data_IF_052107734897
#
_entry.id   IF_052107734897
#
_cell.length_a   1.000
_cell.length_b   1.000
_cell.length_c   1.000
_cell.angle_alpha   90.00
_cell.angle_beta   90.00
_cell.angle_gamma   90.00
#
_symmetry.space_group_name_H-M   'P 1'
#
loop_
_entity.id
_entity.type
_entity.pdbx_description
1 polymer ?
#
# COMPACT_ATOMS: atom_id res chain seq x y z
N UNK A 1 9.64 -10.50 4.42
CA UNK A 1 10.47 -10.88 4.14
C UNK A 1 10.51 -12.40 3.22
N UNK A 2 9.75 -13.27 3.93
CA UNK A 2 9.83 -14.56 2.99
C UNK A 2 9.53 -13.91 1.38
N UNK A 3 8.10 -13.78 1.36
CA UNK A 3 7.23 -13.35 -0.12
C UNK A 3 8.75 -13.01 -0.87
N UNK A 4 9.39 -12.42 -0.77
CA UNK A 4 10.37 -11.33 -1.04
C UNK A 4 11.40 -12.46 -1.38
N UNK A 5 11.63 -13.37 -1.19
CA UNK A 5 12.34 -14.65 -1.47
C UNK A 5 11.61 -15.80 -1.93
N UNK A 6 10.58 -16.08 -2.17
CA UNK A 6 9.95 -17.04 -2.10
C UNK A 6 8.24 -16.69 -2.78
N UNK A 7 8.94 -16.53 -4.37
CA UNK A 7 7.91 -15.44 -4.52
C UNK A 7 6.71 -16.79 -5.54
N UNK A 8 7.19 -17.93 -5.36
CA UNK A 8 5.80 -19.14 -5.57
C UNK A 8 5.02 -19.52 -4.65
N UNK A 9 5.17 -19.03 -3.64
CA UNK A 9 4.00 -19.23 -2.39
C UNK A 9 3.48 -17.79 -2.15
N UNK A 10 3.72 -16.88 -3.17
CA UNK A 10 3.22 -15.75 -2.63
C UNK A 10 1.78 -15.57 -2.96
N UNK A 11 1.41 -16.02 -3.93
CA UNK A 11 -0.41 -16.24 -4.72
C UNK A 11 -1.03 -16.52 -3.54
N UNK A 12 -0.50 -17.90 -2.60
CA UNK A 12 -1.63 -18.08 -1.80
C UNK A 12 -1.11 -17.84 -0.44
N UNK A 13 -0.48 -16.55 -0.04
CA UNK A 13 -0.05 -16.02 0.87
C UNK A 13 -0.98 -14.47 0.95
N UNK A 14 -0.98 -14.00 -0.14
CA UNK A 14 -1.99 -13.00 -0.32
C UNK A 14 -3.31 -13.03 0.15
N UNK A 15 -3.84 -14.34 -0.36
CA UNK A 15 -5.24 -14.66 -0.47
C UNK A 15 -5.52 -14.17 1.17
N UNK A 16 -4.43 -14.78 2.07
CA UNK A 16 -4.59 -14.96 3.94
C UNK A 16 -4.58 -13.45 4.46
N UNK A 17 -3.47 -12.43 3.35
CA UNK A 17 -3.13 -11.33 4.52
C UNK A 17 -4.07 -10.51 3.33
N UNK A 18 -5.08 -10.93 1.97
CA UNK A 18 -6.34 -10.07 1.80
C UNK A 18 -7.10 -10.03 3.15
N UNK A 19 -7.61 -11.11 3.60
CA UNK A 19 -8.31 -11.12 4.35
C UNK A 19 -8.28 -10.93 6.21
N UNK A 20 -6.91 -9.87 6.53
CA UNK A 20 -6.48 -9.59 7.25
C UNK A 20 -6.74 -8.04 7.20
N UNK A 21 -7.63 -7.21 7.98
CA UNK A 21 -7.92 -5.97 7.77
C UNK A 21 -6.39 -5.14 8.77
N UNK A 22 -6.55 -4.03 7.59
CA UNK A 22 -4.50 -3.07 7.46
C UNK A 22 -5.18 -2.21 8.83
N UNK A 23 -6.79 -1.95 9.07
CA UNK A 23 -6.61 -1.23 9.97
C UNK A 23 -6.47 -1.56 11.70
N UNK A 24 -6.74 -3.35 11.29
CA UNK A 24 -6.55 -4.17 12.89
C UNK A 24 -5.07 -4.05 13.27
N UNK A 25 -4.42 -3.82 12.41
CA UNK A 25 -2.43 -3.85 12.59
C UNK A 25 -2.47 -2.40 13.24
N UNK A 26 -1.81 -2.72 14.36
CA UNK A 26 -0.73 -1.60 15.04
C UNK A 26 0.22 -1.53 14.59
N UNK A 27 1.26 -2.58 14.45
CA UNK A 27 2.46 -2.72 14.31
C UNK A 27 2.68 -1.50 12.74
N UNK A 28 3.87 -0.92 12.64
CA UNK A 28 3.79 0.13 11.78
C UNK A 28 4.23 -1.29 10.57
N UNK A 29 5.88 -1.92 10.81
CA UNK A 29 6.06 -2.36 9.84
C UNK A 29 5.70 -3.60 9.09
N UNK A 30 4.53 -3.89 9.89
CA UNK A 30 3.63 -4.65 9.41
C UNK A 30 2.50 -4.63 8.71
N UNK A 31 1.74 -3.21 8.79
CA UNK A 31 0.94 -2.17 7.79
C UNK A 31 2.00 -1.98 6.63
N UNK A 32 3.17 -1.85 6.65
CA UNK A 32 3.46 -1.51 5.18
C UNK A 32 4.25 -2.99 4.55
N UNK A 33 4.27 -3.91 5.44
CA UNK A 33 4.58 -4.97 4.44
C UNK A 33 3.13 -5.00 3.88
N UNK A 34 2.07 -5.32 4.44
CA UNK A 34 0.38 -5.63 4.10
C UNK A 34 0.29 -4.47 2.97
N UNK A 35 0.99 -2.96 2.89
CA UNK A 35 0.17 -2.68 1.89
C UNK A 35 1.75 -2.70 0.67
N UNK A 36 2.68 -3.20 0.82
CA UNK A 36 3.55 -3.67 0.17
C UNK A 36 2.95 -4.74 -0.33
N UNK A 37 2.35 -5.35 -0.10
CA UNK A 37 1.64 -6.93 -0.31
C UNK A 37 0.61 -6.55 -1.56
N UNK A 38 -0.54 -5.30 -1.04
CA UNK A 38 -1.37 -4.93 -1.72
C UNK A 38 -0.94 -4.25 -2.96
N UNK A 39 0.25 -3.84 -3.28
CA UNK A 39 1.03 -2.96 -4.40
C UNK A 39 1.81 -4.03 -5.35
N UNK A 40 2.56 -5.02 -4.76
CA UNK A 40 3.16 -6.06 -5.15
C UNK A 40 2.22 -7.30 -6.23
N UNK A 41 0.96 -7.87 -5.51
CA UNK A 41 0.36 -8.48 -5.96
C UNK A 41 -1.21 -7.96 -5.84
N UNK A 42 -1.57 -6.85 -6.24
CA UNK A 42 -2.60 -6.38 -6.43
C UNK A 42 -3.29 -6.51 -8.24
N UNK A 43 -2.37 -7.71 -8.70
CA UNK A 43 -3.58 -8.39 -9.88
C UNK A 43 -4.09 -9.21 -9.38
N UNK A 44 -3.82 -9.99 -8.29
CA UNK A 44 -4.14 -11.13 -7.50
C UNK A 44 -5.31 -10.93 -6.94
N UNK A 45 -4.88 -9.50 -5.58
CA UNK A 45 -6.38 -9.29 -5.18
C UNK A 45 -6.96 -7.71 -5.63
N UNK A 46 -8.53 -8.65 -6.26
CA UNK A 46 -9.08 -7.85 -6.71
C UNK A 46 -9.62 -6.41 -5.69
N UNK A 47 -9.67 -6.54 -4.28
CA UNK A 47 -9.84 -5.65 -3.24
C UNK A 47 -8.70 -4.68 -2.89
N UNK A 48 -7.94 -4.75 -3.67
CA UNK A 48 -6.51 -3.91 -3.41
C UNK A 48 -6.22 -3.02 -3.34
N UNK A 49 -7.14 -2.24 -4.56
CA UNK A 49 -6.93 -0.61 -4.78
C UNK A 49 -8.33 0.00 -4.00
N UNK A 50 -9.56 -0.93 -3.51
CA UNK A 50 -10.41 -0.28 -2.63
C UNK A 50 -9.67 -0.60 -1.26
N UNK A 51 -8.91 -1.67 -0.74
CA UNK A 51 -8.73 -1.40 0.37
C UNK A 51 -7.60 0.12 0.84
N UNK A 52 -6.91 -0.08 -0.71
CA UNK A 52 -5.40 0.90 -0.24
C UNK A 52 -6.52 2.09 -0.47
N UNK A 53 -7.49 2.73 -0.80
CA UNK A 53 -8.49 4.14 -0.77
C UNK A 53 -8.20 4.58 0.60
N UNK A 54 -8.98 3.50 1.78
CA UNK A 54 -9.03 4.38 3.41
C UNK A 54 -7.53 4.68 3.62
N UNK A 55 -6.56 3.76 3.10
CA UNK A 55 -5.50 3.91 3.76
C UNK A 55 -4.54 5.40 3.65
N UNK A 56 -5.07 5.32 1.99
CA UNK A 56 -4.87 6.60 1.71
C UNK A 56 -5.68 7.73 2.24
N UNK A 57 -6.49 7.95 2.42
CA UNK A 57 -7.27 8.78 3.07
C UNK A 57 -6.83 9.48 4.63
N UNK A 58 -6.45 8.01 4.98
CA UNK A 58 -5.85 8.38 6.68
C UNK A 58 -4.21 8.97 6.52
N UNK A 59 -3.68 8.80 5.11
CA UNK A 59 -2.29 9.73 5.04
C UNK A 59 -1.60 10.61 6.32
N UNK A 60 -2.05 11.45 6.30
CA UNK A 60 -1.40 12.49 7.07
C UNK A 60 -1.66 12.43 8.50
N UNK A 61 -2.36 11.52 8.60
CA UNK A 61 -2.60 10.75 10.50
C UNK A 61 -1.62 9.47 10.76
N UNK A 62 -1.02 8.84 9.19
CA UNK A 62 0.01 8.28 9.85
C UNK A 62 1.26 8.45 10.36
N UNK A 63 1.27 8.22 11.73
CA UNK A 63 2.34 8.39 12.18
C UNK A 63 4.16 8.49 11.87
N UNK A 64 3.77 7.08 10.86
CA UNK A 64 5.01 6.07 10.83
C UNK A 64 5.52 6.64 9.12
N UNK A 65 6.49 7.21 9.05
CA UNK A 65 7.04 7.66 7.47
C UNK A 65 7.27 6.30 6.73
N UNK A 66 7.98 5.26 7.01
CA UNK A 66 7.91 4.34 6.59
C UNK A 66 6.09 3.56 6.03
N UNK A 67 5.07 3.69 6.50
CA UNK A 67 4.29 3.09 5.97
C UNK A 67 3.66 4.37 5.27
N UNK A 68 3.63 5.56 5.36
CA UNK A 68 3.54 6.78 4.77
C UNK A 68 4.45 6.43 2.73
N UNK A 69 5.50 5.97 2.77
CA UNK A 69 6.78 5.71 1.84
C UNK A 69 5.99 4.36 1.34
N UNK A 70 5.85 3.40 1.72
CA UNK A 70 5.23 2.29 0.73
C UNK A 70 3.26 2.13 0.64
N UNK A 71 2.95 3.05 1.09
CA UNK A 71 2.34 3.82 0.29
C UNK A 71 1.75 4.70 -0.77
N UNK A 72 2.71 5.62 -0.90
CA UNK A 72 3.19 5.91 -2.33
C UNK A 72 3.08 4.50 -3.30
N UNK A 73 4.48 3.94 -2.61
CA UNK A 73 5.14 2.87 -3.50
C UNK A 73 3.85 1.98 -4.13
N UNK A 74 3.19 1.59 -3.07
CA UNK A 74 1.93 0.45 -3.09
C UNK A 74 1.16 1.00 -4.38
N UNK A 75 0.80 2.14 -4.45
CA UNK A 75 -0.36 3.34 -5.32
C UNK A 75 0.22 3.54 -6.39
N UNK A 76 1.59 3.66 -6.72
CA UNK A 76 2.08 3.63 -8.04
C UNK A 76 2.32 2.08 -8.39
N UNK A 77 2.61 1.65 -7.90
CA UNK A 77 3.02 -0.14 -8.68
C UNK A 77 1.48 -0.27 -8.81
N UNK A 78 0.34 -0.03 -8.07
CA UNK A 78 -0.97 -0.63 -8.22
C UNK A 78 -1.67 -0.06 -9.53
N UNK A 79 -1.36 1.08 -9.83
CA UNK A 79 -1.70 1.81 -10.75
C UNK A 79 -1.23 1.81 -12.50
N UNK A 80 0.24 1.21 -12.35
CA UNK A 80 0.62 0.27 -13.28
C UNK A 80 0.01 -0.76 -13.97
N UNK A 81 -0.74 -1.57 -12.65
CA UNK A 81 -1.24 -2.88 -12.94
C UNK A 81 -2.78 -2.43 -13.95
N UNK A 82 -3.25 -1.75 -12.72
CA UNK A 82 -4.90 -1.01 -12.82
C UNK A 82 -4.86 0.94 -12.89
N UNK A 83 -4.75 1.13 -14.01
CA UNK A 83 -4.73 2.55 -13.79
C UNK A 83 -6.14 3.29 -13.74
N UNK A 84 -7.20 2.73 -14.30
CA UNK A 84 -8.53 3.18 -14.47
C UNK A 84 -9.49 3.25 -12.95
N UNK A 85 -9.03 2.38 -12.05
CA UNK A 85 -9.37 2.29 -10.62
C UNK A 85 -8.62 3.10 -9.72
N UNK A 86 -6.90 3.12 -9.59
CA UNK A 86 -5.80 3.84 -9.11
C UNK A 86 -5.83 5.64 -9.37
N UNK A 87 -6.28 5.81 -10.79
CA UNK A 87 -5.89 7.19 -10.96
C UNK A 87 -6.43 8.34 -9.83
N UNK A 88 -7.25 8.06 -9.12
CA UNK A 88 -8.29 9.05 -8.22
C UNK A 88 -6.98 8.68 -7.25
N UNK A 89 -6.83 7.44 -6.38
CA UNK A 89 -5.81 7.38 -5.37
C UNK A 89 -4.63 7.34 -5.39
N UNK A 90 -3.99 7.29 -6.26
CA UNK A 90 -2.61 7.52 -6.79
C UNK A 90 -2.53 9.14 -7.13
N UNK A 91 -3.42 9.82 -7.30
CA UNK A 91 -3.18 11.59 -7.18
C UNK A 91 -3.88 11.92 -6.09
N UNK A 92 -4.59 11.62 -4.95
CA UNK A 92 -4.61 12.03 -3.51
C UNK A 92 -3.19 11.81 -3.24
N UNK A 93 -3.07 10.33 -2.85
CA UNK A 93 -1.49 10.15 -2.52
C UNK A 93 -0.57 10.99 -2.60
N UNK A 94 -0.20 11.05 -3.97
CA UNK A 94 0.76 12.05 -4.67
C UNK A 94 0.46 13.15 -3.94
N UNK A 95 -0.30 14.05 -4.06
CA UNK A 95 -1.13 15.63 -3.38
C UNK A 95 -0.44 15.12 -1.84
N UNK A 96 -0.64 14.57 -1.40
CA UNK A 96 -0.60 14.61 0.41
C UNK A 96 1.07 14.36 0.24
N UNK A 97 1.55 13.09 -0.64
CA UNK A 97 3.34 12.85 -0.31
C UNK A 97 3.75 14.28 -0.33
N UNK A 98 3.26 14.99 -1.79
CA UNK A 98 4.15 16.36 -1.83
C UNK A 98 3.81 17.74 -1.05
N UNK A 99 3.03 17.43 0.18
CA UNK A 99 2.63 18.19 1.29
C UNK A 99 3.46 17.74 2.74
N UNK A 100 3.45 16.35 2.87
CA UNK A 100 4.48 15.88 4.01
C UNK A 100 5.59 16.81 4.59
N UNK A 101 6.22 16.43 6.04
CA UNK A 101 6.78 17.05 6.61
C UNK A 101 7.98 16.12 6.22
N UNK A 102 7.97 15.45 6.05
CA UNK A 102 9.17 14.26 5.84
C UNK A 102 9.71 14.34 4.63
N UNK A 103 11.15 14.98 4.43
CA UNK A 103 11.43 14.91 3.21
C UNK A 103 11.84 14.07 2.47
N UNK A 104 12.04 12.61 2.80
CA UNK A 104 11.94 11.15 2.57
C UNK A 104 10.57 10.94 1.51
N UNK A 105 9.39 11.54 2.49
CA UNK A 105 8.19 11.35 1.46
C UNK A 105 8.02 12.40 0.36
N UNK A 106 8.15 13.68 0.52
CA UNK A 106 8.38 14.59 -0.02
C UNK A 106 8.93 14.33 -1.16
N UNK A 107 10.15 13.97 -1.11
CA UNK A 107 11.58 14.21 -2.90
C UNK A 107 11.36 12.82 -3.51
#
# INVERSE_FOLDING_TARGET
DLLRRHPKWADECVLAVSAVDAESVTEPSARAAIVWVMGEYGHVMSEAPYALEPLVDEFETEESEEVRLELLSAAAKLFFKRPPEMKRTLGKALHLGCQDANQDVHD
#
